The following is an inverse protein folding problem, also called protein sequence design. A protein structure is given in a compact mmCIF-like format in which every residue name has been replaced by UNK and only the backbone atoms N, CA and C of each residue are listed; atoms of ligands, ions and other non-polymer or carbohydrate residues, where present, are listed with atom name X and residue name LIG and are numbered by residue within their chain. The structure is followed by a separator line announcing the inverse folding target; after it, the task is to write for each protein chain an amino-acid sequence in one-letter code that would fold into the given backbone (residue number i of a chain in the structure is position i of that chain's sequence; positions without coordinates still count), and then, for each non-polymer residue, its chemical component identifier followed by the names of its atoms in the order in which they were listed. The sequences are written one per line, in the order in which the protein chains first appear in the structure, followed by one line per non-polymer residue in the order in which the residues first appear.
data_IF_736933956434
#
_entry.id   IF_736933956434
#
_cell.length_a   1.000
_cell.length_b   1.000
_cell.length_c   1.000
_cell.angle_alpha   90.00
_cell.angle_beta   90.00
_cell.angle_gamma   90.00
#
_symmetry.space_group_name_H-M   'P 1'
#
loop_
_entity.id
_entity.type
_entity.pdbx_description
1 polymer ?
#
# COMPACT_ATOMS: atom_id res chain seq x y z
N UNK A 1 6.16 37.94 34.02
CA UNK A 1 7.05 36.87 33.77
C UNK A 1 5.98 35.79 32.72
N UNK A 2 6.89 36.18 31.91
CA UNK A 2 6.64 35.24 30.53
C UNK A 2 6.49 33.19 30.89
N UNK A 3 5.41 33.05 30.71
CA UNK A 3 5.04 31.35 30.41
C UNK A 3 6.09 30.39 29.56
N UNK A 4 7.14 29.84 29.64
CA UNK A 4 7.70 28.86 28.35
C UNK A 4 6.67 27.92 28.69
N UNK A 5 6.16 27.75 26.80
CA UNK A 5 5.58 26.61 26.96
C UNK A 5 6.09 25.39 26.40
N UNK A 6 6.44 24.97 27.09
CA UNK A 6 7.23 23.48 27.04
C UNK A 6 7.01 22.24 25.66
N UNK A 7 7.60 22.88 25.03
CA UNK A 7 7.25 22.21 23.54
C UNK A 7 6.95 20.52 23.03
N UNK A 8 6.10 19.46 22.82
CA UNK A 8 5.86 18.30 23.15
C UNK A 8 7.19 17.49 21.86
N UNK A 9 7.55 16.76 22.81
CA UNK A 9 8.39 16.60 21.49
C UNK A 9 7.88 15.50 21.14
N UNK A 10 8.32 15.60 19.53
CA UNK A 10 8.49 14.96 18.44
C UNK A 10 8.45 13.30 18.37
N UNK A 11 6.86 12.38 18.57
CA UNK A 11 6.76 11.29 18.30
C UNK A 11 7.36 10.73 17.99
N UNK A 12 9.26 10.61 17.78
CA UNK A 12 9.87 9.17 16.61
C UNK A 12 8.87 8.19 16.26
N UNK A 13 7.96 8.31 15.20
CA UNK A 13 7.28 7.35 14.52
C UNK A 13 8.58 6.48 13.86
N UNK A 14 9.07 5.53 13.93
CA UNK A 14 9.60 4.32 13.60
C UNK A 14 9.22 3.99 12.20
N UNK A 15 9.81 4.87 11.83
CA UNK A 15 8.90 4.66 9.92
C UNK A 15 9.98 3.41 9.57
N UNK A 16 9.14 2.15 9.62
CA UNK A 16 9.75 0.98 8.82
C UNK A 16 10.01 1.20 7.16
N UNK A 17 11.21 2.13 7.41
CA UNK A 17 11.47 2.82 6.14
C UNK A 17 11.83 1.20 5.01
N UNK A 18 11.00 1.13 3.81
CA UNK A 18 10.65 -0.15 3.60
C UNK A 18 12.36 0.04 2.60
N UNK A 19 12.86 -1.19 3.15
CA UNK A 19 14.29 -1.26 2.75
C UNK A 19 14.06 -1.46 1.35
N UNK A 20 14.70 -0.87 0.01
CA UNK A 20 14.33 -0.87 -1.44
C UNK A 20 15.18 -2.14 -1.72
N UNK A 21 14.36 -2.69 -2.40
CA UNK A 21 15.34 -4.09 -3.31
C UNK A 21 16.38 -3.69 -4.68
N UNK A 22 17.18 -4.25 -5.19
CA UNK A 22 18.00 -3.71 -5.82
C UNK A 22 17.29 -3.02 -7.07
N UNK A 23 16.28 -3.07 -7.35
CA UNK A 23 15.44 -1.98 -8.42
C UNK A 23 15.23 -0.69 -7.85
N UNK A 24 15.11 -0.70 -6.95
CA UNK A 24 14.39 0.91 -5.87
C UNK A 24 13.29 0.66 -5.43
N UNK A 25 12.79 -0.18 -5.44
CA UNK A 25 11.11 -0.66 -5.66
C UNK A 25 11.19 -0.98 -3.62
N UNK A 26 10.23 -0.53 -3.16
CA UNK A 26 9.78 -0.76 -1.82
C UNK A 26 8.69 -1.85 -2.01
N UNK A 27 8.50 -2.84 -1.23
CA UNK A 27 7.42 -3.86 -0.49
C UNK A 27 6.57 -3.51 0.24
N UNK A 28 5.40 -3.38 0.02
CA UNK A 28 4.10 -3.75 1.30
C UNK A 28 3.24 -5.37 1.19
N UNK A 29 3.28 -5.56 2.20
CA UNK A 29 2.91 -7.03 2.30
C UNK A 29 1.17 -6.80 3.47
N UNK A 30 0.07 -6.54 3.06
CA UNK A 30 -0.59 -6.74 3.11
C UNK A 30 -2.39 -7.42 2.67
N UNK A 31 -3.89 -7.05 3.00
CA UNK A 31 -4.55 -7.20 2.51
C UNK A 31 -5.48 -6.05 2.08
N UNK A 32 -5.79 -6.35 0.64
CA UNK A 32 -7.14 -4.95 0.66
C UNK A 32 -8.21 -5.62 1.33
N UNK A 33 -8.34 -3.54 0.76
CA UNK A 33 -9.41 -3.19 1.38
C UNK A 33 -10.41 -2.72 0.49
N UNK A 34 -9.60 -2.25 -0.41
CA UNK A 34 -10.56 -1.48 -1.82
C UNK A 34 -9.36 -2.21 -3.09
N UNK A 35 -9.99 -1.95 -4.44
CA UNK A 35 -8.87 -1.65 -5.49
C UNK A 35 -9.97 -1.57 -6.77
N UNK A 36 -9.48 -0.58 -7.50
CA UNK A 36 -9.87 -0.27 -8.55
C UNK A 36 -8.54 0.26 -9.88
N UNK A 37 -9.15 0.65 -11.03
CA UNK A 37 -7.74 0.69 -12.02
C UNK A 37 -7.08 2.00 -11.83
N UNK A 38 -7.43 2.50 -10.75
CA UNK A 38 -6.42 3.34 -10.73
C UNK A 38 -5.62 3.93 -9.34
N UNK A 39 -5.82 2.64 -8.50
CA UNK A 39 -5.81 2.71 -7.03
C UNK A 39 -5.82 1.80 -6.08
N UNK A 40 -5.06 1.25 -5.63
CA UNK A 40 -5.15 -0.07 -4.48
C UNK A 40 -4.98 0.28 -2.91
N UNK A 41 -6.03 0.69 -2.22
CA UNK A 41 -6.15 0.45 -0.64
C UNK A 41 -5.81 -1.07 -0.24
N UNK A 42 -4.58 -1.15 0.67
CA UNK A 42 -4.24 -2.11 1.60
C UNK A 42 -3.97 -1.93 2.94
N UNK A 43 -4.69 -2.71 3.85
CA UNK A 43 -4.12 -2.55 5.10
C UNK A 43 -3.00 -3.29 5.17
N UNK A 44 -1.87 -2.73 6.22
CA UNK A 44 -0.63 -3.72 6.48
C UNK A 44 -0.63 -5.26 6.97
N UNK A 45 -0.25 -5.95 7.04
CA UNK A 45 -0.26 -7.41 7.86
C UNK A 45 0.29 -7.21 8.86
N UNK A 46 1.61 -6.58 9.43
CA UNK A 46 2.30 -6.41 10.55
C UNK A 46 1.85 -5.18 11.32
N UNK A 47 1.00 -4.79 11.00
CA UNK A 47 0.13 -3.46 11.68
C UNK A 47 -1.48 -3.22 10.85
N UNK A 48 -2.27 -3.54 12.07
CA UNK A 48 -3.90 -3.42 11.72
C UNK A 48 -4.23 -2.22 11.25
N UNK A 49 -3.68 -1.06 12.14
CA UNK A 49 -3.80 0.20 12.09
C UNK A 49 -3.16 0.77 10.54
N UNK A 50 -2.28 0.35 9.91
CA UNK A 50 -1.53 1.21 8.59
C UNK A 50 -2.41 0.64 7.60
N UNK A 51 -3.13 1.76 7.20
CA UNK A 51 -3.50 1.54 5.82
C UNK A 51 -3.12 2.33 4.79
N UNK A 52 -2.43 1.73 3.76
CA UNK A 52 -1.76 2.86 2.51
C UNK A 52 -2.43 2.64 1.54
N UNK A 53 -2.63 3.86 0.39
CA UNK A 53 -2.96 3.34 -0.56
C UNK A 53 -2.12 3.93 -1.50
N UNK A 54 -1.71 3.18 -2.82
CA UNK A 54 -0.99 2.83 -3.59
C UNK A 54 -1.35 3.52 -4.54
N UNK A 55 -1.27 4.92 -5.59
CA UNK A 55 -2.33 4.53 -6.82
C UNK A 55 -1.58 3.95 -8.03
N UNK A 56 -1.72 3.11 -9.31
CA UNK A 56 -1.11 2.40 -10.16
C UNK A 56 -1.03 3.30 -10.83
N UNK A 57 0.63 2.45 -11.82
CA UNK A 57 1.41 3.07 -12.73
C UNK A 57 0.80 2.42 -13.87
N UNK A 58 0.45 3.08 -15.31
CA UNK A 58 -0.52 2.54 -16.24
C UNK A 58 -0.31 0.96 -16.44
N UNK A 59 1.45 0.62 -16.35
CA UNK A 59 0.68 -0.93 -16.40
C UNK A 59 0.29 -1.84 -15.32
N UNK A 60 0.50 -1.31 -14.51
CA UNK A 60 0.10 -2.14 -13.22
C UNK A 60 -1.57 -1.76 -13.42
N UNK A 61 -2.43 -0.79 -13.70
CA UNK A 61 -3.81 -0.26 -14.29
C UNK A 61 -4.15 -1.01 -14.79
N UNK A 62 -3.51 -1.95 -15.78
CA UNK A 62 -3.93 -2.40 -17.34
C UNK A 62 -4.08 -3.92 -16.59
N UNK A 63 -3.05 -4.30 -15.51
CA UNK A 63 -3.04 -5.97 -14.98
C UNK A 63 -4.24 -5.32 -14.03
N UNK A 64 -4.38 -4.69 -13.27
CA UNK A 64 -5.46 -4.45 -12.28
C UNK A 64 -7.24 -4.70 -13.28
N UNK A 65 -6.98 -4.04 -13.91
CA UNK A 65 -8.20 -3.84 -15.32
C UNK A 65 -8.32 -5.56 -15.57
N UNK A 66 -7.96 -6.59 -15.96
CA UNK A 66 -7.79 -8.01 -16.27
C UNK A 66 -8.10 -8.72 -14.40
N UNK A 67 -7.79 -8.15 -13.49
CA UNK A 67 -8.22 -8.84 -12.30
C UNK A 67 -9.17 -8.03 -12.26
N UNK A 68 -10.15 -6.91 -12.37
CA UNK A 68 -11.48 -6.64 -12.52
C UNK A 68 -12.36 -7.32 -12.95
N UNK A 69 -12.13 -7.69 -14.34
CA UNK A 69 -12.83 -8.25 -15.33
C UNK A 69 -12.76 -9.74 -14.98
N UNK A 70 -12.42 -10.47 -14.21
CA UNK A 70 -12.52 -11.97 -13.51
C UNK A 70 -12.90 -11.74 -11.86
N UNK A 71 -13.65 -10.60 -11.82
CA UNK A 71 -14.25 -10.45 -10.25
C UNK A 71 -13.53 -9.91 -9.70
N UNK A 72 -12.41 -8.76 -9.34
CA UNK A 72 -11.44 -8.35 -8.89
C UNK A 72 -10.80 -8.58 -7.70
N UNK A 73 -10.60 -8.16 -6.87
CA UNK A 73 -10.00 -8.16 -5.23
C UNK A 73 -10.75 -7.91 -4.44
N UNK A 74 -11.14 -8.86 -3.44
CA UNK A 74 -12.52 -8.88 -2.13
C UNK A 74 -11.57 -8.61 -1.32
N UNK A 75 -12.29 -7.36 -0.25
CA UNK A 75 -11.63 -7.28 1.24
C UNK A 75 -11.19 -8.36 1.53
N UNK A 76 -9.90 -8.58 2.52
CA UNK A 76 -9.24 -9.22 2.96
C UNK A 76 -8.26 -10.07 2.04
N UNK A 77 -8.04 -10.13 0.91
CA UNK A 77 -7.38 -10.70 -0.01
C UNK A 77 -6.05 -10.33 0.40
N UNK A 78 -5.42 -11.04 0.27
CA UNK A 78 -3.86 -11.25 0.52
C UNK A 78 -3.09 -10.51 -0.72
N UNK A 79 -2.71 -9.23 -0.54
CA UNK A 79 -1.31 -8.56 -1.99
C UNK A 79 -0.44 -8.28 -1.37
N UNK A 80 0.60 -8.52 -2.22
CA UNK A 80 1.85 -7.57 -2.09
C UNK A 80 2.03 -6.90 -3.32
N UNK A 81 2.33 -5.81 -2.46
CA UNK A 81 2.81 -4.08 -4.06
C UNK A 81 4.12 -3.87 -3.93
N UNK A 82 4.52 -3.80 -4.96
CA UNK A 82 5.65 -3.44 -5.23
C UNK A 82 5.56 -1.63 -6.16
N UNK A 83 6.31 -1.02 -4.89
CA UNK A 83 6.12 0.44 -5.30
C UNK A 83 7.06 0.97 -5.09
N UNK A 84 7.38 2.47 -6.15
CA UNK A 84 8.49 3.43 -5.67
C UNK A 84 7.98 3.57 -4.17
N UNK A 85 9.34 4.42 -3.89
CA UNK A 85 8.67 4.85 -2.32
C UNK A 85 8.99 6.40 -2.38
N UNK A 86 9.56 6.75 -3.38
CA UNK A 86 9.69 8.59 -3.90
C UNK A 86 8.38 8.98 -3.85
N UNK A 87 7.43 8.06 -4.92
CA UNK A 87 6.07 8.78 -5.89
C UNK A 87 4.81 8.10 -4.66
N UNK A 88 5.10 6.88 -4.07
CA UNK A 88 4.05 5.79 -3.53
C UNK A 88 3.69 5.10 -4.42
N UNK A 89 3.71 4.92 -5.92
CA UNK A 89 3.06 4.27 -6.81
C UNK A 89 3.37 3.11 -6.77
N UNK A 90 2.38 2.41 -6.85
CA UNK A 90 2.32 0.94 -7.03
C UNK A 90 3.03 0.36 -8.71
N UNK A 91 3.93 0.27 -8.65
CA UNK A 91 4.67 -0.30 -10.24
C UNK A 91 4.04 -1.58 -10.09
N UNK A 92 3.80 -2.91 -9.34
CA UNK A 92 3.71 -4.31 -9.84
C UNK A 92 3.14 -4.45 -8.66
N UNK A 93 1.94 -5.23 -8.59
CA UNK A 93 1.23 -6.30 -7.16
C UNK A 93 1.04 -8.10 -7.48
N UNK A 94 1.29 -8.43 -6.74
CA UNK A 94 0.62 -9.93 -6.62
C UNK A 94 -0.46 -9.97 -5.51
N UNK A 95 -1.42 -10.58 -6.03
CA UNK A 95 -2.57 -11.19 -5.27
C UNK A 95 -3.00 -12.14 -5.50
N UNK A 96 -3.86 -13.07 -4.72
CA UNK A 96 -4.57 -14.10 -5.19
C UNK A 96 -6.53 -13.45 -5.23
N UNK A 97 -6.71 -13.06 -6.13
CA UNK A 97 -8.18 -12.55 -5.75
C UNK A 97 -9.15 -13.76 -5.33
N UNK A 98 -9.55 -13.74 -4.33
CA UNK A 98 -10.74 -14.30 -3.92
C UNK A 98 -11.78 -14.77 -5.10
N UNK A 99 -12.25 -16.22 -4.96
CA UNK A 99 -13.32 -16.45 -5.95
C UNK A 99 -14.85 -15.59 -5.49
N UNK A 100 -15.01 -15.16 -6.55
CA UNK A 100 -16.60 -14.32 -6.23
C UNK A 100 -17.35 -15.73 -5.38
N UNK A 101 -18.03 -15.11 -4.35
CA UNK A 101 -18.91 -16.01 -3.95
C UNK A 101 -20.56 -16.40 -4.47
#
# INVERSE_FOLDING_TARGET
MPIVVDTAVPMVVSAVKPKPKANGLAKFEGFVLHANNAQITARAKESELTILTFPLSQEAAQKMQQIVDKGGYQYGDKVTIYYNPTTMQAMKFKGKPSKPI
#
